data_IF_467217813323
#
_entry.id   IF_467217813323
#
_cell.length_a   1.000
_cell.length_b   1.000
_cell.length_c   1.000
_cell.angle_alpha   90.00
_cell.angle_beta   90.00
_cell.angle_gamma   90.00
#
_symmetry.space_group_name_H-M   'P 1'
#
loop_
_entity.id
_entity.type
_entity.pdbx_description
1 polymer ?
#
# COMPACT_ATOMS: atom_id res chain seq x y z
N UNK A 1 4.91 -5.45 -15.37
CA UNK A 1 5.05 -6.84 -15.02
C UNK A 1 3.35 -7.10 -14.65
N UNK A 2 2.62 -6.13 -13.75
CA UNK A 2 1.13 -6.14 -13.78
C UNK A 2 0.98 -6.70 -15.25
N UNK A 3 0.96 -5.96 -16.18
CA UNK A 3 0.29 -6.00 -16.98
C UNK A 3 0.28 -7.66 -18.12
N UNK A 4 1.35 -8.19 -17.91
CA UNK A 4 1.78 -9.79 -18.44
C UNK A 4 0.80 -10.74 -17.33
N UNK A 5 -0.09 -10.43 -16.44
CA UNK A 5 -0.70 -11.24 -15.16
C UNK A 5 -1.88 -11.64 -16.32
N UNK A 6 -1.67 -13.01 -16.73
CA UNK A 6 -3.50 -13.27 -17.44
C UNK A 6 -4.56 -13.28 -16.10
N UNK A 7 -5.65 -13.12 -17.21
CA UNK A 7 -6.88 -13.23 -16.35
C UNK A 7 -6.94 -14.65 -16.29
N UNK A 8 -7.44 -14.50 -14.95
CA UNK A 8 -8.22 -16.17 -13.93
C UNK A 8 -9.28 -16.27 -13.52
N UNK A 9 -9.65 -17.53 -13.61
CA UNK A 9 -10.97 -18.01 -13.02
C UNK A 9 -12.06 -17.29 -13.35
N UNK A 10 -12.21 -17.13 -14.61
CA UNK A 10 -13.74 -16.31 -15.60
C UNK A 10 -14.09 -14.96 -14.66
N UNK A 11 -12.84 -14.18 -14.54
CA UNK A 11 -13.00 -12.58 -14.65
C UNK A 11 -12.96 -13.05 -12.46
N UNK A 12 -12.13 -13.26 -12.04
CA UNK A 12 -11.62 -13.64 -10.52
C UNK A 12 -10.65 -12.34 -10.64
N UNK A 13 -9.49 -12.44 -11.27
CA UNK A 13 -8.25 -11.54 -11.44
C UNK A 13 -8.63 -11.06 -12.79
N UNK A 14 -8.94 -10.05 -12.91
CA UNK A 14 -9.35 -9.20 -13.86
C UNK A 14 -7.79 -8.23 -14.76
N UNK A 15 -8.07 -8.36 -16.18
CA UNK A 15 -7.12 -7.47 -16.75
C UNK A 15 -6.11 -6.85 -16.16
N UNK A 16 -4.97 -6.31 -15.82
CA UNK A 16 -4.09 -5.74 -15.00
C UNK A 16 -4.12 -4.56 -16.87
N UNK A 17 -4.43 -3.26 -16.43
CA UNK A 17 -4.13 -1.65 -17.24
C UNK A 17 -2.33 -1.80 -17.52
N UNK A 18 -2.20 -1.28 -18.82
CA UNK A 18 -0.37 -0.91 -19.23
C UNK A 18 -0.03 -0.21 -17.87
N UNK A 19 -0.28 0.59 -17.55
CA UNK A 19 0.40 1.25 -16.00
C UNK A 19 -0.40 1.23 -15.03
N UNK A 20 -0.38 -0.08 -14.35
CA UNK A 20 -0.59 -0.53 -13.35
C UNK A 20 0.03 0.23 -11.94
N UNK A 21 1.06 1.11 -11.85
CA UNK A 21 2.37 1.86 -11.40
C UNK A 21 1.75 3.28 -10.74
N UNK A 22 0.99 3.67 -12.13
CA UNK A 22 -0.02 4.62 -11.80
C UNK A 22 -0.98 5.20 -10.75
N UNK A 23 -1.83 3.76 -10.71
CA UNK A 23 -3.02 3.43 -9.81
C UNK A 23 -3.79 4.77 -10.02
N UNK A 24 -4.15 4.58 -11.48
CA UNK A 24 -5.27 5.34 -11.99
C UNK A 24 -6.22 4.80 -12.41
N UNK A 25 -7.80 5.18 -11.86
CA UNK A 25 -8.72 4.59 -12.38
C UNK A 25 -8.93 3.02 -11.79
N UNK A 26 -8.52 2.79 -11.05
CA UNK A 26 -9.07 2.01 -9.69
C UNK A 26 -9.94 1.78 -9.42
N UNK A 27 -10.50 0.48 -9.22
CA UNK A 27 -11.96 -0.38 -8.88
C UNK A 27 -11.66 -0.59 -7.61
N UNK A 28 -12.43 -0.65 -6.46
CA UNK A 28 -12.54 -1.51 -5.51
C UNK A 28 -11.33 -3.09 -5.91
N UNK A 29 -12.00 -3.69 -6.40
CA UNK A 29 -11.37 -5.20 -7.01
C UNK A 29 -10.63 -5.21 -7.84
N UNK A 30 -9.93 -4.46 -7.93
CA UNK A 30 -7.95 -3.91 -8.83
C UNK A 30 -7.33 -3.84 -7.64
N UNK A 31 -7.95 -3.37 -6.55
CA UNK A 31 -6.97 -3.48 -5.19
C UNK A 31 -6.35 -4.73 -4.90
N UNK A 32 -7.68 -5.48 -4.65
CA UNK A 32 -7.52 -6.72 -4.60
C UNK A 32 -6.83 -7.54 -4.74
N UNK A 33 -6.81 -7.57 -6.49
CA UNK A 33 -6.34 -8.35 -7.34
C UNK A 33 -4.55 -8.14 -7.27
N UNK A 34 -4.56 -6.48 -7.10
CA UNK A 34 -3.17 -6.13 -6.74
C UNK A 34 -2.52 -7.18 -5.95
N UNK A 35 -3.01 -6.81 -4.98
CA UNK A 35 -2.48 -7.43 -3.60
C UNK A 35 -2.12 -9.04 -3.79
N UNK A 36 -3.55 -9.89 -4.22
CA UNK A 36 -3.47 -11.52 -4.54
C UNK A 36 -1.86 -11.18 -5.57
N UNK A 37 -1.93 -10.71 -6.74
CA UNK A 37 -0.33 -10.76 -7.53
C UNK A 37 0.72 -9.97 -7.35
N UNK A 38 0.83 -9.02 -6.17
CA UNK A 38 2.08 -8.81 -5.63
C UNK A 38 2.89 -9.93 -5.73
N UNK A 39 3.20 -10.81 -4.81
CA UNK A 39 4.10 -11.54 -4.79
C UNK A 39 4.89 -12.07 -5.97
N UNK A 40 3.80 -12.25 -6.52
CA UNK A 40 4.62 -13.00 -7.90
C UNK A 40 4.95 -12.07 -8.42
N UNK A 41 4.52 -10.86 -9.01
CA UNK A 41 5.41 -9.52 -9.91
C UNK A 41 6.24 -8.96 -9.08
N UNK A 42 6.68 -8.86 -8.06
CA UNK A 42 7.32 -8.70 -7.23
C UNK A 42 8.75 -9.77 -6.76
N UNK A 43 8.61 -10.53 -7.55
CA UNK A 43 9.62 -11.99 -7.36
C UNK A 43 10.66 -11.65 -7.73
N UNK A 44 11.84 -11.66 -7.74
CA UNK A 44 13.38 -10.92 -8.51
C UNK A 44 13.11 -9.35 -8.43
N UNK A 45 12.91 -8.98 -8.37
CA UNK A 45 12.54 -7.50 -9.22
C UNK A 45 13.55 -6.91 -8.13
N UNK A 46 14.10 -7.03 -7.13
CA UNK A 46 14.63 -6.50 -6.24
C UNK A 46 16.06 -7.40 -6.07
N UNK A 47 17.26 -6.37 -5.63
CA UNK A 47 19.14 -6.99 -5.35
C UNK A 47 18.96 -7.88 -3.92
N UNK A 48 19.55 -8.84 -3.94
CA UNK A 48 20.22 -9.18 -2.68
C UNK A 48 19.07 -9.49 -1.78
N UNK A 49 19.25 -9.39 -0.63
CA UNK A 49 18.32 -9.35 0.54
C UNK A 49 17.12 -8.37 0.49
N UNK A 50 17.11 -7.48 -0.40
CA UNK A 50 15.88 -6.33 -0.80
C UNK A 50 14.38 -7.41 -0.57
N UNK A 51 14.76 -8.34 -1.81
CA UNK A 51 14.18 -9.04 -2.47
C UNK A 51 13.03 -10.37 -1.50
N UNK A 52 13.57 -11.24 -0.77
CA UNK A 52 13.36 -11.49 0.64
C UNK A 52 12.40 -10.35 1.13
N UNK A 53 13.19 -9.70 1.84
CA UNK A 53 12.35 -8.71 2.73
C UNK A 53 10.87 -8.16 1.97
N UNK A 54 10.49 -7.70 1.15
CA UNK A 54 9.95 -6.96 0.39
C UNK A 54 8.78 -8.03 0.24
N UNK A 55 9.38 -9.60 -0.25
CA UNK A 55 8.08 -10.92 -0.55
C UNK A 55 7.87 -10.84 1.04
N UNK A 56 8.63 -11.42 2.20
CA UNK A 56 8.04 -11.50 3.40
C UNK A 56 6.71 -10.53 3.95
N UNK A 57 7.43 -9.44 3.29
CA UNK A 57 6.25 -7.84 3.82
C UNK A 57 4.94 -8.42 3.16
N UNK A 58 4.90 -8.48 2.02
CA UNK A 58 4.18 -8.56 0.91
C UNK A 58 3.12 -9.81 1.45
N UNK A 59 3.77 -11.19 1.35
CA UNK A 59 3.00 -12.22 2.27
C UNK A 59 2.45 -11.75 3.56
N UNK A 60 3.10 -10.93 4.24
CA UNK A 60 2.13 -10.54 5.37
C UNK A 60 1.18 -9.30 5.38
N UNK A 61 1.36 -9.06 4.48
CA UNK A 61 0.04 -8.24 4.07
C UNK A 61 -0.68 -8.75 2.92
N UNK A 62 -0.81 -9.61 2.17
CA UNK A 62 -1.87 -10.84 2.11
C UNK A 62 -2.34 -12.06 3.11
N UNK A 63 -1.64 -11.96 3.88
CA UNK A 63 -2.43 -12.96 4.99
C UNK A 63 -3.42 -12.22 5.81
N UNK A 64 -2.39 -10.98 6.62
CA UNK A 64 -3.56 -9.97 7.11
C UNK A 64 -4.77 -9.81 6.57
N UNK A 65 -4.41 -8.85 5.48
CA UNK A 65 -6.23 -9.17 4.37
C UNK A 65 -6.65 -10.13 4.32
N UNK A 66 -6.21 -11.58 3.88
CA UNK A 66 -7.15 -12.76 3.82
C UNK A 66 -7.88 -13.13 4.80
N UNK A 67 -7.22 -13.14 6.65
CA UNK A 67 -7.50 -12.74 7.37
C UNK A 67 -8.86 -11.95 8.33
N UNK A 68 -8.49 -10.45 7.34
CA UNK A 68 -9.62 -9.36 7.71
C UNK A 68 -10.73 -9.56 6.84
N UNK A 69 -10.88 -10.23 5.76
CA UNK A 69 -12.00 -10.47 4.39
C UNK A 69 -12.77 -11.71 5.13
N UNK A 70 -12.63 -12.52 6.00
CA UNK A 70 -13.16 -13.78 6.08
C UNK A 70 -14.83 -13.54 6.39
N UNK A 71 -15.42 -14.00 5.35
CA UNK A 71 -17.19 -13.47 5.96
C UNK A 71 -17.83 -14.14 7.24
N UNK A 72 -16.52 -15.27 7.79
CA UNK A 72 -17.20 -15.68 8.80
C UNK A 72 -16.09 -15.70 10.36
N UNK A 73 -15.99 -14.96 10.77
CA UNK A 73 -14.93 -15.00 12.22
C UNK A 73 -15.24 -16.05 13.51
N UNK A 74 -14.35 -16.29 14.29
CA UNK A 74 -14.39 -16.81 15.31
C UNK A 74 -13.12 -16.12 15.95
N UNK A 75 -13.56 -17.20 17.24
CA UNK A 75 -12.66 -16.56 18.28
C UNK A 75 -10.83 -16.63 17.57
N UNK A 76 -10.81 -17.66 17.25
CA UNK A 76 -9.81 -18.51 16.64
C UNK A 76 -9.09 -17.21 15.69
N UNK A 77 -9.93 -17.02 14.34
CA UNK A 77 -9.81 -15.98 13.21
C UNK A 77 -9.25 -15.03 14.04
N UNK A 78 -9.71 -14.34 14.99
CA UNK A 78 -9.85 -12.72 15.27
C UNK A 78 -8.48 -12.83 15.99
N UNK A 79 -8.22 -14.12 17.16
CA UNK A 79 -7.18 -14.23 17.32
C UNK A 79 -5.46 -13.75 16.81
N UNK A 80 -5.93 -14.55 15.32
CA UNK A 80 -5.20 -14.93 14.73
C UNK A 80 -4.82 -13.65 13.73
N UNK A 81 -6.00 -12.94 13.33
CA UNK A 81 -5.78 -11.32 12.70
C UNK A 81 -5.24 -10.41 13.57
N UNK A 82 -5.10 -10.59 14.75
CA UNK A 82 -4.55 -9.72 15.69
C UNK A 82 -2.98 -10.39 16.03
N UNK A 83 -2.75 -11.41 15.63
CA UNK A 83 -1.60 -11.93 16.13
C UNK A 83 -0.80 -11.80 14.94
N UNK A 84 -1.18 -11.47 13.26
CA UNK A 84 -1.04 -11.72 12.37
C UNK A 84 -0.60 -9.73 12.34
N UNK A 85 -1.50 -9.09 12.42
CA UNK A 85 -1.20 -7.48 12.54
C UNK A 85 -0.25 -6.94 13.38
N UNK A 86 0.27 -7.95 14.44
CA UNK A 86 1.49 -7.54 15.51
C UNK A 86 2.59 -7.83 14.83
N UNK A 87 2.60 -8.95 14.05
CA UNK A 87 3.55 -9.71 12.87
C UNK A 87 3.96 -8.35 12.01
N UNK A 88 3.25 -7.88 11.40
CA UNK A 88 3.41 -7.16 9.86
C UNK A 88 3.78 -5.62 10.62
N UNK A 89 3.07 -5.24 11.47
CA UNK A 89 4.04 -4.07 12.04
C UNK A 89 5.56 -4.29 12.45
N UNK A 90 5.52 -5.30 13.04
CA UNK A 90 7.09 -5.79 13.05
C UNK A 90 8.07 -5.30 11.98
N UNK A 91 7.20 -6.09 11.09
CA UNK A 91 8.35 -6.15 9.82
C UNK A 91 7.95 -4.87 8.92
N UNK A 92 7.12 -3.90 9.27
CA UNK A 92 6.66 -2.69 8.44
C UNK A 92 7.97 -1.84 9.23
N UNK A 93 7.92 -1.91 10.84
CA UNK A 93 9.33 -1.17 11.35
C UNK A 93 10.72 -1.51 11.04
N UNK A 94 10.81 -3.05 10.59
CA UNK A 94 12.09 -3.25 9.90
C UNK A 94 12.56 -2.64 8.39
N UNK A 95 11.35 -3.02 7.89
CA UNK A 95 11.14 -2.73 6.39
C UNK A 95 11.36 -0.83 6.71
N UNK A 96 11.06 -0.02 6.90
CA UNK A 96 11.20 1.15 7.38
C UNK A 96 12.83 1.28 7.59
N UNK A 97 13.26 1.17 8.76
CA UNK A 97 14.53 1.46 9.38
C UNK A 97 15.91 0.84 8.28
N UNK A 98 15.79 -0.33 7.32
CA UNK A 98 16.00 -0.76 6.39
C UNK A 98 16.39 -0.28 5.44
N UNK A 99 14.88 0.32 4.73
CA UNK A 99 14.67 1.07 3.19
C UNK A 99 15.28 2.46 3.85
N UNK A 100 14.44 3.03 4.29
CA UNK A 100 15.18 4.37 4.84
C UNK A 100 16.66 4.78 4.72
N UNK A 101 17.21 3.96 4.96
CA UNK A 101 19.18 4.04 5.21
C UNK A 101 19.26 3.15 3.87
N UNK A 102 18.69 2.39 2.98
CA UNK A 102 19.64 1.61 1.69
C UNK A 102 18.90 2.71 0.97
N UNK A 103 17.86 3.52 0.35
CA UNK A 103 17.24 3.93 -0.77
C UNK A 103 17.04 5.28 -0.54
N UNK A 104 17.60 6.13 -0.87
CA UNK A 104 16.86 7.64 -1.09
C UNK A 104 15.73 7.51 -1.94
N UNK A 105 14.40 7.31 -1.40
CA UNK A 105 13.36 7.62 -2.15
C UNK A 105 13.49 8.92 -2.75
N UNK A 106 12.85 9.20 -4.09
CA UNK A 106 12.39 10.86 -4.28
C UNK A 106 10.85 10.56 -4.61
N UNK A 107 10.09 11.77 -4.60
CA UNK A 107 9.20 12.35 -5.18
C UNK A 107 8.87 11.58 -6.78
N UNK A 108 7.37 11.14 -6.58
CA UNK A 108 7.37 10.96 -7.93
C UNK A 108 7.10 12.36 -8.95
N UNK A 109 7.01 11.87 -9.62
CA UNK A 109 6.62 13.19 -10.85
C UNK A 109 5.64 13.82 -10.84
N UNK A 110 4.50 13.43 -10.67
CA UNK A 110 3.07 13.23 -10.54
C UNK A 110 2.85 13.82 -9.05
N UNK A 111 3.98 13.61 -7.73
CA UNK A 111 3.45 14.49 -6.65
C UNK A 111 4.12 15.63 -6.74
N UNK A 112 5.17 15.81 -7.45
CA UNK A 112 5.82 17.29 -7.47
C UNK A 112 4.96 18.01 -8.33
N UNK A 113 4.33 17.50 -9.38
CA UNK A 113 3.44 18.25 -10.28
C UNK A 113 1.98 18.54 -9.59
N UNK A 114 1.40 18.26 -8.63
CA UNK A 114 0.73 18.15 -7.63
C UNK A 114 0.71 19.20 -6.37
N UNK A 115 2.07 19.28 -5.79
CA UNK A 115 2.72 19.99 -5.44
C UNK A 115 3.07 21.00 -5.90
N UNK A 116 2.97 21.34 -7.01
CA UNK A 116 3.49 22.98 -7.91
C UNK A 116 2.72 23.67 -7.90
N UNK A 117 1.41 22.87 -8.74
CA UNK A 117 0.11 23.07 -8.77
C UNK A 117 -0.75 23.98 -7.89
N UNK A 118 -0.54 23.39 -6.07
CA UNK A 118 -1.11 23.69 -5.04
C UNK A 118 -0.31 25.10 -4.50
N UNK A 119 0.98 25.08 -4.59
CA UNK A 119 2.15 26.17 -4.59
C UNK A 119 1.52 27.44 -5.27
N UNK A 120 1.43 27.19 -6.94
CA UNK A 120 0.71 28.15 -8.23
C UNK A 120 -0.27 28.55 -7.28
N UNK A 121 -1.55 27.58 -6.89
CA UNK A 121 -2.20 28.61 -6.40
C UNK A 121 -2.79 29.10 -5.20
N UNK A 122 -1.21 29.10 -4.15
CA UNK A 122 -1.26 29.62 -2.88
C UNK A 122 -0.40 30.67 -3.48
N UNK A 123 0.32 30.88 -4.34
CA UNK A 123 1.08 32.35 -4.53
C UNK A 123 0.34 32.86 -5.14
N UNK A 124 -0.97 33.10 -5.91
CA UNK A 124 -1.72 34.33 -6.85
C UNK A 124 -2.18 35.46 -5.71
N UNK A 125 -1.49 35.90 -4.62
CA UNK A 125 -1.60 36.23 -3.57
C UNK A 125 -0.75 37.40 -3.24
N UNK A 126 0.62 36.74 -3.14
CA UNK A 126 2.02 36.93 -3.03
C UNK A 126 3.10 37.43 -4.58
N UNK A 127 3.43 38.47 -4.70
CA UNK A 127 4.27 38.58 -5.90
C UNK A 127 6.24 38.46 -5.21
N UNK A 128 6.89 37.45 -5.11
CA UNK A 128 7.73 37.03 -4.89
C UNK A 128 8.70 36.40 -6.11
N UNK A 129 9.24 37.22 -6.95
CA UNK A 129 10.05 36.32 -7.83
C UNK A 129 11.43 35.84 -7.69
N UNK A 130 11.66 34.88 -6.35
CA UNK A 130 12.74 33.63 -6.11
C UNK A 130 11.97 32.60 -5.69
N UNK A 131 11.08 31.86 -6.32
CA UNK A 131 10.46 30.55 -6.48
C UNK A 131 11.90 29.70 -7.36
N UNK A 132 12.71 29.72 -6.94
CA UNK A 132 13.74 28.95 -7.80
C UNK A 132 13.33 27.34 -7.61
N UNK A 133 13.65 27.27 -8.57
CA UNK A 133 13.53 25.48 -9.13
C UNK A 133 14.04 24.50 -8.23
N UNK A 134 12.55 24.16 -7.76
CA UNK A 134 12.38 23.23 -6.52
C UNK A 134 12.97 21.67 -6.66
N UNK A 135 14.06 21.50 -6.21
CA UNK A 135 14.78 20.61 -6.10
C UNK A 135 13.78 19.07 -5.88
N UNK A 136 13.93 18.03 -6.58
CA UNK A 136 12.87 16.67 -6.11
C UNK A 136 13.44 16.72 -4.79
N UNK A 137 12.35 16.33 -4.08
CA UNK A 137 12.05 16.55 -2.46
C UNK A 137 12.45 14.62 -2.35
N UNK A 138 13.42 14.10 -1.23
CA UNK A 138 13.41 13.13 -0.82
C UNK A 138 12.41 12.67 -0.02
N UNK A 139 11.83 11.28 -0.14
CA UNK A 139 10.63 10.80 0.73
C UNK A 139 10.94 10.21 1.46
N UNK A 140 10.59 9.72 2.46
CA UNK A 140 10.77 9.20 3.52
C UNK A 140 9.25 7.82 3.73
N UNK A 141 9.27 7.13 3.35
CA UNK A 141 8.09 5.96 4.10
C UNK A 141 7.38 6.28 5.35
N UNK A 142 6.55 6.49 5.57
CA UNK A 142 5.66 7.27 6.86
C UNK A 142 4.95 6.29 7.40
N UNK A 143 4.75 5.74 8.50
CA UNK A 143 4.22 4.46 8.97
C UNK A 143 2.99 5.19 9.84
N UNK A 144 3.52 6.48 10.63
CA UNK A 144 2.46 7.29 11.44
C UNK A 144 1.03 8.00 10.33
N UNK A 145 0.39 7.22 9.64
CA UNK A 145 -0.65 7.81 8.79
C UNK A 145 -1.89 6.61 9.43
N UNK A 146 -2.99 7.29 9.18
CA UNK A 146 -4.17 7.03 9.94
C UNK A 146 -4.52 5.20 9.37
N UNK A 147 -4.10 5.21 8.40
CA UNK A 147 -3.89 3.91 7.64
C UNK A 147 -3.29 2.76 8.64
N UNK A 148 -2.64 2.71 9.14
CA UNK A 148 -1.59 1.79 9.79
C UNK A 148 -2.18 1.61 11.60
N UNK A 149 -2.70 2.87 11.98
CA UNK A 149 -3.64 2.63 12.90
C UNK A 149 -4.79 2.39 12.65
N UNK A 150 -5.64 2.10 12.02
CA UNK A 150 -6.89 2.19 11.78
C UNK A 150 -7.24 0.50 11.36
N UNK A 151 -5.67 -0.39 10.68
CA UNK A 151 -5.31 -1.81 10.40
C UNK A 151 -5.42 -2.03 12.03
N UNK A 152 -4.95 -1.77 13.09
CA UNK A 152 -4.98 -2.33 14.42
C UNK A 152 -6.77 -2.89 15.07
N UNK A 153 -7.69 -1.28 14.53
CA UNK A 153 -8.63 -1.49 14.92
C UNK A 153 -9.89 -2.59 14.52
N UNK A 154 -9.45 -3.11 13.58
CA UNK A 154 -10.25 -4.04 12.50
C UNK A 154 -10.29 -5.77 13.25
N UNK A 155 -10.13 -5.79 14.74
CA UNK A 155 -10.18 -7.19 15.09
C UNK A 155 -11.27 -6.13 16.41
N UNK A 156 -11.51 -5.10 16.47
CA UNK A 156 -12.76 -4.47 17.55
C UNK A 156 -13.35 -4.05 16.71
N UNK A 157 -13.51 -3.69 15.31
CA UNK A 157 -14.67 -3.24 14.29
C UNK A 157 -15.34 -4.46 14.10
N UNK A 158 -14.66 -5.52 13.88
CA UNK A 158 -15.38 -6.77 13.69
C UNK A 158 -15.92 -7.56 14.87
N UNK A 159 -15.40 -7.10 16.14
CA UNK A 159 -16.39 -7.68 17.15
C UNK A 159 -17.47 -6.90 17.60
N UNK A 160 -17.50 -5.58 17.13
CA UNK A 160 -18.73 -5.14 17.55
C UNK A 160 -19.74 -4.61 16.42
N UNK A 161 -19.28 -4.30 15.19
CA UNK A 161 -20.06 -4.13 14.17
C UNK A 161 -20.16 -5.70 12.87
N UNK A 162 -19.34 -6.41 13.18
CA UNK A 162 -19.32 -7.75 12.09
C UNK A 162 -18.47 -7.93 11.21
N UNK A 163 -18.56 -8.41 10.03
CA UNK A 163 -17.58 -8.72 8.78
C UNK A 163 -17.47 -7.44 7.91
N UNK A 164 -16.13 -7.22 7.91
CA UNK A 164 -15.65 -5.96 6.62
C UNK A 164 -15.63 -6.77 5.35
N UNK A 165 -16.32 -7.92 4.92
CA UNK A 165 -16.55 -8.12 3.76
C UNK A 165 -16.61 -7.35 2.52
N UNK A 166 -18.14 -7.05 2.84
CA UNK A 166 -18.73 -5.98 2.00
C UNK A 166 -17.96 -4.60 1.87
N UNK A 167 -16.76 -4.30 2.63
CA UNK A 167 -16.55 -2.68 2.33
C UNK A 167 -15.02 -3.11 2.11
N UNK A 168 -14.43 -1.98 1.18
CA UNK A 168 -13.17 -1.84 0.02
C UNK A 168 -12.06 -1.32 1.12
N UNK A 169 -10.96 -2.25 1.29
CA UNK A 169 -10.12 -2.28 2.78
C UNK A 169 -9.19 -0.99 2.02
N UNK A 170 -9.42 -0.45 1.11
CA UNK A 170 -8.97 1.09 0.32
C UNK A 170 -9.34 2.15 1.49
N UNK A 171 -8.53 2.04 2.54
CA UNK A 171 -7.96 3.38 3.53
C UNK A 171 -7.32 4.44 2.71
#
# INVERSE_FOLDING_TARGET
RFCQVPSYRNGVIQRFSNNMSEMKRLTACDFEDILQCAMLVFEGLFPGDHDAIIQSLLYRFAHWHTLAKLQVHSKTTLSALDNTFKKLSGQLHRFHDFMCITFTMMELPKERAAWERRAACECSGLDNPDAGSGSQKVKKFNLSTYKFHAMEDYVQSIRLFGTTDSFTMQL
#
